data_IF_710494640325
#
_entry.id   IF_710494640325
#
_cell.length_a   1.000
_cell.length_b   1.000
_cell.length_c   1.000
_cell.angle_alpha   90.00
_cell.angle_beta   90.00
_cell.angle_gamma   90.00
#
_symmetry.space_group_name_H-M   'P 1'
#
loop_
_entity.id
_entity.type
_entity.pdbx_description
1 polymer ?
#
# COMPACT_ATOMS: atom_id res chain seq x y z
N UNK A 1 -9.58 15.38 5.82
CA UNK A 1 -9.66 15.86 7.44
C UNK A 1 -8.43 15.89 8.22
N UNK A 2 -7.99 16.35 8.95
CA UNK A 2 -6.72 16.11 9.57
C UNK A 2 -6.68 14.69 10.47
N UNK A 3 -5.60 14.25 10.50
CA UNK A 3 -5.64 12.98 11.18
C UNK A 3 -6.26 13.21 12.85
N UNK A 4 -7.37 12.76 13.23
CA UNK A 4 -7.84 12.91 14.75
C UNK A 4 -7.82 12.06 15.36
N UNK A 5 -6.93 10.93 15.10
CA UNK A 5 -7.31 9.61 15.67
C UNK A 5 -6.51 9.39 16.91
N UNK A 6 -6.25 9.02 18.09
CA UNK A 6 -5.14 9.19 19.12
C UNK A 6 -4.01 7.75 18.99
N UNK A 7 -3.01 8.13 19.17
CA UNK A 7 -1.67 7.77 18.66
C UNK A 7 -0.91 6.97 20.22
N UNK A 8 0.32 6.12 19.71
CA UNK A 8 0.98 5.88 21.30
C UNK A 8 1.37 6.97 22.08
N UNK A 9 1.47 8.10 21.28
CA UNK A 9 2.18 8.86 22.14
C UNK A 9 0.64 9.75 22.87
N UNK A 10 -0.55 9.57 23.09
CA UNK A 10 -1.41 9.87 23.75
C UNK A 10 -2.15 9.04 24.95
N UNK A 11 -1.34 7.77 25.51
CA UNK A 11 -1.37 7.04 26.05
C UNK A 11 -0.93 6.58 26.78
N UNK A 12 -0.72 6.22 28.30
CA UNK A 12 0.35 5.83 29.52
C UNK A 12 -0.11 4.07 29.23
N UNK A 13 1.25 3.15 28.83
CA UNK A 13 1.06 1.79 28.86
C UNK A 13 2.24 0.77 30.19
N UNK A 14 2.51 2.09 30.45
CA UNK A 14 3.09 1.26 31.88
C UNK A 14 2.42 0.35 32.52
N UNK A 15 2.96 -0.85 33.23
CA UNK A 15 2.27 -2.19 33.48
C UNK A 15 1.24 -2.13 32.75
N UNK A 16 0.70 -2.62 31.53
CA UNK A 16 -0.03 -2.48 30.79
C UNK A 16 0.05 -3.70 29.50
N UNK A 17 -1.03 -4.22 29.14
CA UNK A 17 -0.80 -5.37 28.62
C UNK A 17 -1.28 -4.80 27.00
N UNK A 18 -0.56 -4.66 26.14
CA UNK A 18 -0.69 -3.98 24.81
C UNK A 18 -0.74 -5.24 23.42
N UNK A 19 -1.82 -4.86 23.10
CA UNK A 19 -1.78 -6.13 21.92
C UNK A 19 -1.52 -5.01 20.85
N UNK A 20 -0.59 -5.57 19.51
CA UNK A 20 -0.18 -4.38 18.77
C UNK A 20 -0.48 -5.36 17.69
N UNK A 21 -0.90 -5.07 16.56
CA UNK A 21 -1.16 -5.45 15.33
C UNK A 21 -0.76 -4.92 14.61
N UNK A 22 0.54 -5.61 13.64
CA UNK A 22 1.63 -5.76 12.98
C UNK A 22 1.32 -6.14 11.17
N UNK A 23 1.95 -5.94 10.61
CA UNK A 23 2.18 -6.79 9.31
C UNK A 23 3.55 -7.27 9.60
N UNK A 24 3.45 -8.58 9.67
CA UNK A 24 4.62 -9.29 9.44
C UNK A 24 4.18 -10.47 8.31
N UNK A 25 3.46 -10.00 7.45
CA UNK A 25 3.48 -10.98 5.81
C UNK A 25 4.63 -11.07 5.24
N UNK A 26 5.52 -11.43 5.58
CA UNK A 26 6.73 -11.13 5.05
C UNK A 26 6.93 -12.20 3.99
N UNK A 27 7.59 -12.26 2.86
CA UNK A 27 8.33 -13.33 1.59
C UNK A 27 9.04 -14.31 2.18
N UNK A 28 8.73 -15.81 2.29
CA UNK A 28 9.54 -16.18 3.13
C UNK A 28 10.17 -17.22 1.67
N UNK A 29 11.43 -18.07 1.92
CA UNK A 29 11.46 -18.69 0.74
C UNK A 29 12.54 -20.00 1.55
N UNK A 30 11.90 -21.09 1.84
CA UNK A 30 12.57 -22.27 2.10
C UNK A 30 12.48 -21.87 3.90
N UNK A 31 11.59 -21.36 4.47
CA UNK A 31 11.57 -20.77 5.80
C UNK A 31 12.48 -19.63 5.95
N UNK A 32 13.34 -18.71 5.06
CA UNK A 32 14.23 -18.17 5.22
C UNK A 32 13.26 -17.05 4.78
N UNK A 33 13.44 -15.34 5.57
CA UNK A 33 12.66 -14.15 5.67
C UNK A 33 13.50 -13.26 4.67
N UNK A 34 13.00 -13.00 3.03
CA UNK A 34 13.73 -12.45 1.94
C UNK A 34 13.55 -11.20 1.79
N UNK A 35 12.41 -10.83 2.57
CA UNK A 35 12.67 -9.29 2.86
C UNK A 35 12.10 -8.59 4.40
N UNK A 36 12.81 -7.85 4.76
CA UNK A 36 12.68 -7.44 5.99
C UNK A 36 11.38 -6.15 6.35
N UNK A 37 11.66 -5.34 5.64
CA UNK A 37 10.82 -4.48 5.07
C UNK A 37 9.53 -4.27 6.25
N UNK A 38 8.80 -5.16 6.47
CA UNK A 38 7.83 -4.72 6.96
C UNK A 38 7.83 -5.00 8.57
N UNK A 39 9.10 -6.12 8.92
CA UNK A 39 9.26 -6.03 10.50
C UNK A 39 9.98 -4.67 10.89
N UNK A 40 11.09 -4.03 9.79
CA UNK A 40 11.84 -2.89 10.17
C UNK A 40 10.59 -1.72 10.22
N UNK A 41 9.46 -1.68 9.35
CA UNK A 41 8.43 -0.84 9.48
C UNK A 41 7.56 -0.60 10.85
N UNK A 42 7.79 -1.92 11.58
CA UNK A 42 7.20 -2.30 13.02
C UNK A 42 7.57 -1.66 14.20
N UNK A 43 9.08 -1.98 13.93
CA UNK A 43 10.17 -1.53 15.46
C UNK A 43 9.68 -0.27 16.04
N UNK A 44 9.61 1.06 15.32
CA UNK A 44 9.27 2.10 15.71
C UNK A 44 8.24 2.01 16.95
N UNK A 45 7.05 1.60 17.14
CA UNK A 45 6.51 0.99 17.69
C UNK A 45 6.57 0.25 19.01
N UNK A 46 7.06 -0.68 18.48
CA UNK A 46 7.43 -2.09 19.22
C UNK A 46 8.11 -1.44 20.40
N UNK A 47 9.72 -0.71 19.66
CA UNK A 47 10.91 -0.42 20.70
C UNK A 47 10.00 1.13 21.31
N UNK A 48 9.11 2.20 20.74
CA UNK A 48 8.40 3.32 22.10
C UNK A 48 7.74 2.28 22.75
N UNK A 49 6.58 1.34 22.94
CA UNK A 49 5.96 0.42 23.68
C UNK A 49 6.71 0.40 24.98
N UNK A 50 7.78 -0.61 24.55
CA UNK A 50 8.86 -1.56 25.29
C UNK A 50 9.65 -0.37 26.57
N UNK A 51 10.15 0.61 25.91
CA UNK A 51 10.52 1.93 26.67
C UNK A 51 9.89 2.29 27.36
N UNK A 52 8.48 2.77 27.05
CA UNK A 52 7.28 3.24 28.02
C UNK A 52 6.83 1.94 29.25
N UNK A 53 7.38 0.58 29.62
CA UNK A 53 7.14 -0.38 30.42
C UNK A 53 5.80 -0.91 29.89
N UNK A 54 5.37 -1.03 28.86
CA UNK A 54 3.95 -1.84 28.01
C UNK A 54 4.85 -3.38 28.23
N UNK A 55 3.68 -3.95 28.49
CA UNK A 55 3.97 -5.31 28.01
C UNK A 55 3.31 -5.70 26.68
N UNK A 56 3.65 -6.04 25.80
CA UNK A 56 3.90 -5.28 24.37
C UNK A 56 3.59 -7.30 23.75
N UNK A 57 2.53 -7.39 23.59
CA UNK A 57 1.80 -8.26 22.65
C UNK A 57 1.73 -8.27 21.05
N UNK A 58 2.45 -9.04 20.14
CA UNK A 58 2.21 -8.76 18.93
C UNK A 58 1.58 -9.90 18.20
N UNK A 59 0.45 -9.40 16.78
CA UNK A 59 -0.26 -10.14 16.50
C UNK A 59 -0.07 -9.81 15.22
N UNK A 60 0.06 -10.98 14.12
CA UNK A 60 0.06 -10.93 12.89
C UNK A 60 -0.54 -11.43 11.77
N UNK A 61 -0.78 -12.10 10.68
CA UNK A 61 -1.77 -12.93 9.56
C UNK A 61 0.00 -13.14 9.21
N UNK A 62 -0.11 -14.32 8.82
CA UNK A 62 1.38 -14.84 7.60
C UNK A 62 0.75 -16.09 6.49
N UNK A 63 1.21 -15.47 5.57
CA UNK A 63 0.16 -15.74 3.90
C UNK A 63 -1.26 -16.41 3.92
N UNK A 64 -1.72 -17.20 3.39
CA UNK A 64 -3.09 -17.44 3.09
C UNK A 64 -3.39 -18.93 3.92
N UNK A 65 -3.14 -19.46 5.33
CA UNK A 65 -3.43 -20.92 5.72
C UNK A 65 -4.63 -21.35 5.68
N UNK A 66 -5.34 -20.19 5.35
CA UNK A 66 -7.25 -20.70 5.33
C UNK A 66 -8.19 -21.26 6.54
N UNK A 67 -7.54 -20.85 7.69
CA UNK A 67 -8.09 -20.83 9.04
C UNK A 67 -7.44 -22.50 9.57
N UNK A 68 -6.71 -22.84 9.06
CA UNK A 68 -5.90 -24.05 9.78
C UNK A 68 -4.58 -23.98 10.06
N UNK A 69 -3.90 -24.27 11.20
CA UNK A 69 -2.58 -24.28 11.26
C UNK A 69 -1.95 -25.04 9.93
N UNK A 70 -0.50 -24.36 9.64
CA UNK A 70 0.01 -24.93 8.90
C UNK A 70 1.84 -24.16 8.73
N UNK A 71 2.50 -25.39 9.22
CA UNK A 71 4.04 -25.18 9.43
C UNK A 71 4.89 -24.01 8.59
N UNK A 72 4.25 -23.65 7.15
CA UNK A 72 4.77 -23.02 6.12
C UNK A 72 4.43 -21.45 6.25
N UNK A 73 3.38 -21.54 7.06
CA UNK A 73 2.75 -20.20 7.73
C UNK A 73 3.13 -19.32 8.88
N UNK A 74 3.90 -20.04 9.66
CA UNK A 74 3.84 -20.03 11.33
C UNK A 74 4.91 -18.76 11.31
N UNK A 75 4.50 -17.93 12.49
CA UNK A 75 5.34 -16.44 12.79
C UNK A 75 6.58 -16.82 12.97
N UNK A 76 6.97 -18.08 13.66
CA UNK A 76 8.27 -18.78 13.88
C UNK A 76 9.61 -17.99 13.89
N UNK A 77 9.79 -17.73 12.40
CA UNK A 77 11.08 -16.99 11.62
C UNK A 77 10.91 -15.61 12.45
N UNK A 78 9.95 -15.03 11.94
CA UNK A 78 9.56 -13.57 12.42
C UNK A 78 9.67 -13.18 13.84
N UNK A 79 9.63 -14.56 15.17
CA UNK A 79 9.66 -13.94 16.64
C UNK A 79 11.19 -14.02 16.48
N UNK A 80 12.03 -14.96 16.00
CA UNK A 80 13.31 -14.94 16.23
C UNK A 80 14.24 -13.65 15.42
N UNK A 81 13.84 -13.29 14.04
CA UNK A 81 14.31 -12.13 13.61
C UNK A 81 14.16 -10.91 14.36
N UNK A 82 12.88 -10.60 14.96
CA UNK A 82 12.70 -9.53 15.94
C UNK A 82 13.35 -9.82 17.11
N UNK A 83 13.14 -10.67 17.35
CA UNK A 83 14.75 -11.06 18.55
C UNK A 83 15.98 -10.03 18.42
N UNK A 84 16.52 -10.51 17.02
CA UNK A 84 17.75 -10.34 17.05
C UNK A 84 17.75 -8.38 17.37
N UNK A 85 16.72 -8.24 16.37
CA UNK A 85 16.62 -6.22 15.67
C UNK A 85 16.42 -5.66 16.85
N UNK A 86 15.70 -6.34 18.32
CA UNK A 86 15.24 -5.15 19.29
C UNK A 86 16.51 -6.09 20.30
N UNK A 87 17.73 -7.29 20.14
CA UNK A 87 18.52 -7.08 21.14
C UNK A 87 17.86 -7.74 22.19
N UNK A 88 16.60 -8.19 22.36
CA UNK A 88 15.56 -8.69 23.72
C UNK A 88 14.94 -9.98 23.25
N UNK A 89 14.88 -11.15 23.83
CA UNK A 89 14.00 -12.11 23.41
C UNK A 89 12.75 -12.15 23.71
N UNK A 90 12.00 -12.01 22.13
CA UNK A 90 10.42 -11.93 21.74
C UNK A 90 10.32 -14.28 21.66
N UNK A 91 9.38 -13.79 22.61
CA UNK A 91 9.10 -14.87 22.89
C UNK A 91 7.85 -15.35 22.08
N UNK A 92 8.05 -16.41 21.45
CA UNK A 92 6.86 -16.64 20.71
C UNK A 92 6.03 -17.89 21.06
N UNK A 93 4.63 -17.44 21.00
CA UNK A 93 3.76 -18.34 21.84
C UNK A 93 3.20 -19.20 20.94
N UNK A 94 3.73 -19.99 20.74
CA UNK A 94 3.37 -21.27 19.51
C UNK A 94 1.56 -22.02 20.07
N UNK A 95 0.89 -21.72 19.17
CA UNK A 95 -0.31 -22.01 19.95
C UNK A 95 -0.95 -22.25 18.69
N UNK A 96 -1.90 -23.31 18.04
CA UNK A 96 -2.39 -23.78 16.99
C UNK A 96 -3.95 -22.70 17.03
N UNK A 97 -3.88 -22.41 18.20
CA UNK A 97 -5.36 -21.70 18.63
C UNK A 97 -5.53 -20.21 18.59
N UNK A 98 -4.20 -19.46 18.44
CA UNK A 98 -3.42 -18.05 18.95
C UNK A 98 -3.72 -17.54 20.09
N UNK A 99 -4.83 -17.67 20.43
CA UNK A 99 -5.47 -17.40 21.99
C UNK A 99 -5.74 -18.40 22.84
N UNK A 100 -4.69 -19.91 23.15
CA UNK A 100 -5.26 -20.85 23.63
C UNK A 100 -4.38 -20.68 24.57
N UNK A 101 -3.99 -21.94 25.34
CA UNK A 101 -3.60 -22.27 26.76
C UNK A 101 -1.75 -21.50 26.73
N UNK A 102 -1.02 -22.20 25.60
CA UNK A 102 0.09 -21.56 25.55
C UNK A 102 0.47 -20.04 25.29
N UNK A 103 -0.95 -19.43 24.41
CA UNK A 103 -0.44 -18.38 24.58
C UNK A 103 -0.73 -16.91 25.78
N UNK A 104 -1.99 -17.32 26.63
CA UNK A 104 -2.22 -17.27 27.98
C UNK A 104 -1.17 -17.28 29.14
N UNK A 105 -0.49 -18.51 28.95
CA UNK A 105 0.44 -18.91 30.19
C UNK A 105 2.11 -18.11 29.02
N UNK A 106 1.98 -17.53 28.07
CA UNK A 106 3.12 -16.91 27.49
C UNK A 106 2.75 -15.18 28.64
N UNK A 107 1.57 -15.00 27.68
CA UNK A 107 1.39 -13.45 28.45
C UNK A 107 1.40 -13.02 29.96
N UNK A 108 0.81 -14.37 30.17
CA UNK A 108 0.87 -14.36 32.15
C UNK A 108 2.06 -14.28 32.90
N UNK A 109 3.02 -14.77 31.77
CA UNK A 109 4.61 -14.32 32.77
C UNK A 109 5.22 -13.19 32.38
N UNK A 110 4.47 -12.64 31.24
CA UNK A 110 5.19 -11.33 31.39
C UNK A 110 5.61 -10.19 32.27
N UNK A 111 6.67 -9.86 32.39
CA UNK A 111 7.10 -8.27 32.90
C UNK A 111 7.49 -7.51 32.10
N UNK A 112 6.92 -5.95 33.05
CA UNK A 112 7.51 -4.59 32.09
C UNK A 112 8.11 -4.63 31.18
N UNK A 113 8.36 -4.56 29.55
CA UNK A 113 9.46 -4.55 28.54
C UNK A 113 9.43 -5.41 27.78
N UNK A 114 9.07 -6.49 28.33
CA UNK A 114 8.93 -7.70 27.41
C UNK A 114 7.93 -7.32 26.58
N UNK A 115 8.06 -8.93 25.65
CA UNK A 115 7.58 -8.66 24.08
C UNK A 115 7.48 -10.00 24.04
N UNK A 116 5.98 -10.46 23.70
CA UNK A 116 5.24 -11.78 22.95
C UNK A 116 4.67 -11.94 21.69
N UNK A 117 5.13 -12.93 20.98
CA UNK A 117 4.47 -13.23 19.60
C UNK A 117 3.56 -14.09 19.40
N UNK A 118 2.00 -13.47 19.02
CA UNK A 118 1.42 -14.72 18.75
C UNK A 118 1.30 -15.16 17.45
N UNK A 119 0.84 -16.53 17.55
CA UNK A 119 0.69 -17.52 16.34
C UNK A 119 0.07 -16.64 14.96
N UNK A 120 -0.12 -16.86 14.05
CA UNK A 120 -0.44 -16.64 13.25
C UNK A 120 -2.45 -16.57 12.94
N UNK A 121 -2.77 -15.37 13.20
CA UNK A 121 -4.13 -14.84 13.30
C UNK A 121 -4.67 -16.19 12.65
N UNK A 122 -4.48 -15.92 11.32
CA UNK A 122 -5.35 -16.68 10.21
C UNK A 122 -5.84 -18.24 10.50
N UNK A 123 -4.57 -18.40 11.28
CA UNK A 123 -4.96 -20.24 11.87
C UNK A 123 -6.43 -20.36 12.59
N UNK A 124 -7.07 -18.83 12.84
CA UNK A 124 -8.78 -19.42 13.25
C UNK A 124 -9.43 -18.54 11.47
N UNK A 125 -10.24 -19.36 11.74
CA UNK A 125 -11.52 -19.60 10.24
C UNK A 125 -11.95 -17.97 10.55
N UNK A 126 -11.88 -17.82 11.94
CA UNK A 126 -13.38 -16.26 12.36
C UNK A 126 -12.41 -15.60 12.04
N UNK A 127 -10.43 -15.21 12.08
CA UNK A 127 -10.50 -13.93 11.77
C UNK A 127 -10.74 -12.94 10.32
N UNK A 128 -11.05 -13.44 9.41
CA UNK A 128 -11.08 -12.59 8.41
C UNK A 128 -12.52 -12.86 7.91
N UNK A 129 -13.28 -12.87 9.07
CA UNK A 129 -15.29 -13.07 9.26
C UNK A 129 -14.88 -11.79 9.99
N UNK A 130 -14.06 -11.66 10.75
CA UNK A 130 -14.20 -10.31 12.25
C UNK A 130 -15.27 -11.31 13.25
N UNK A 131 -14.99 -12.63 13.26
CA UNK A 131 -15.89 -13.26 14.22
C UNK A 131 -15.66 -12.76 15.51
N UNK A 132 -16.73 -12.45 16.27
CA UNK A 132 -17.13 -12.45 17.73
C UNK A 132 -16.45 -13.09 18.90
N UNK A 133 -15.95 -14.42 18.64
CA UNK A 133 -15.58 -15.12 19.75
C UNK A 133 -13.90 -15.02 19.62
N UNK A 134 -13.17 -15.03 18.81
CA UNK A 134 -11.88 -14.88 18.78
C UNK A 134 -11.23 -13.32 18.79
N UNK A 135 -12.22 -12.19 18.31
CA UNK A 135 -11.87 -10.91 18.92
C UNK A 135 -12.14 -10.99 20.14
N UNK A 136 -12.98 -11.65 20.74
CA UNK A 136 -12.77 -11.21 22.34
C UNK A 136 -11.85 -12.09 23.00
N UNK A 137 -11.64 -13.21 22.16
CA UNK A 137 -10.42 -13.62 22.92
C UNK A 137 -9.06 -13.14 22.59
N UNK A 138 -8.89 -12.61 21.51
CA UNK A 138 -8.44 -11.25 21.13
C UNK A 138 -7.80 -9.80 22.54
N UNK A 139 -8.96 -9.50 22.52
CA UNK A 139 -9.44 -8.33 23.42
C UNK A 139 -8.79 -9.00 24.61
N UNK A 140 -8.88 -9.99 25.56
CA UNK A 140 -8.96 -10.95 26.51
C UNK A 140 -7.27 -10.53 27.13
N UNK A 141 -6.41 -10.29 26.39
CA UNK A 141 -4.85 -10.83 26.35
C UNK A 141 -4.62 -9.45 26.62
N UNK A 142 -5.27 -8.14 26.33
CA UNK A 142 -4.86 -6.84 26.95
C UNK A 142 -5.57 -5.59 27.30
N UNK A 143 -5.40 -4.85 27.85
CA UNK A 143 -6.13 -3.35 28.11
C UNK A 143 -5.90 -2.49 26.94
N UNK A 144 -5.04 -2.48 26.02
CA UNK A 144 -5.03 -1.23 24.99
C UNK A 144 -5.08 -1.76 23.49
N UNK A 145 -5.16 -1.88 22.96
CA UNK A 145 -5.27 -1.55 21.56
C UNK A 145 -4.14 -1.01 20.27
N UNK A 146 -3.20 -1.57 19.49
CA UNK A 146 -2.68 -0.68 18.88
C UNK A 146 -2.35 -0.82 17.22
N UNK A 147 -2.97 -0.53 16.43
CA UNK A 147 -2.81 -0.55 15.50
C UNK A 147 -1.86 0.06 14.35
N UNK A 148 -0.73 -1.20 13.93
CA UNK A 148 -0.01 -0.54 13.26
C UNK A 148 0.44 -1.02 11.74
N UNK A 149 -0.79 -2.22 11.05
CA UNK A 149 -0.55 -2.70 10.23
C UNK A 149 -1.40 -2.12 9.03
N UNK A 150 -1.23 -0.23 8.34
CA UNK A 150 -1.98 0.02 7.20
C UNK A 150 -2.61 -1.24 6.19
N UNK A 151 -1.43 -1.93 5.99
CA UNK A 151 -1.74 -2.70 4.64
C UNK A 151 -3.19 -4.26 4.69
N UNK A 152 -3.56 -3.62 5.88
CA UNK A 152 -4.98 -4.48 6.32
C UNK A 152 -6.24 -3.99 6.71
N UNK A 153 -5.61 -2.78 7.26
CA UNK A 153 -6.70 -1.31 7.90
C UNK A 153 -8.08 -1.47 6.67
N UNK A 154 -7.90 -1.81 5.71
CA UNK A 154 -8.84 -1.77 4.64
C UNK A 154 -10.14 -2.95 5.04
N UNK A 155 -9.78 -4.15 5.87
CA UNK A 155 -10.57 -4.79 5.92
C UNK A 155 -11.36 -4.73 7.05
N UNK A 156 -12.17 -5.72 7.65
CA UNK A 156 -12.36 -5.50 9.08
C UNK A 156 -12.28 -7.47 9.25
N UNK A 157 -11.15 -7.33 10.00
CA UNK A 157 -10.77 -8.69 10.32
C UNK A 157 -11.01 -8.17 12.17
N UNK A 158 -10.83 -9.55 12.81
CA UNK A 158 -10.98 -10.11 14.27
C UNK A 158 -9.74 -9.14 14.69
N UNK A 159 -8.69 -8.95 14.27
CA UNK A 159 -7.08 -8.26 14.27
C UNK A 159 -6.99 -7.04 14.45
N UNK A 160 -7.79 -6.70 13.47
CA UNK A 160 -8.09 -5.32 12.72
C UNK A 160 -9.13 -4.22 13.41
N UNK A 161 -10.25 -4.75 13.91
CA UNK A 161 -11.58 -4.35 13.84
C UNK A 161 -12.35 -4.83 15.28
N UNK A 162 -12.61 -5.80 15.09
CA UNK A 162 -13.65 -6.66 16.61
C UNK A 162 -13.07 -6.55 17.58
N UNK A 163 -11.69 -6.81 17.47
CA UNK A 163 -10.96 -6.58 18.79
C UNK A 163 -11.07 -5.44 19.59
N UNK A 164 -11.19 -4.14 19.28
CA UNK A 164 -11.53 -2.59 19.89
C UNK A 164 -12.66 -2.96 20.64
N UNK A 165 -13.49 -3.63 20.02
CA UNK A 165 -14.88 -3.67 21.05
C UNK A 165 -14.49 -4.43 22.37
N UNK A 166 -13.48 -5.10 22.31
CA UNK A 166 -13.20 -5.63 23.52
C UNK A 166 -11.64 -5.33 24.67
N UNK A 167 -11.61 -4.10 24.05
CA UNK A 167 -10.36 -3.18 25.02
C UNK A 167 -10.57 -2.30 25.45
N UNK A 168 -10.12 -1.18 25.84
CA UNK A 168 -10.34 0.11 26.85
C UNK A 168 -10.48 1.23 26.02
N UNK A 169 -9.18 0.83 25.49
CA UNK A 169 -8.65 1.79 24.44
C UNK A 169 -7.83 1.07 23.06
N UNK A 170 -8.26 2.12 21.64
CA UNK A 170 -7.35 1.46 20.79
C UNK A 170 -6.82 2.51 20.27
N UNK A 171 -5.67 2.56 20.01
CA UNK A 171 -4.76 3.76 19.36
C UNK A 171 -3.86 3.03 18.20
N UNK A 172 -3.45 4.24 17.27
CA UNK A 172 -2.74 3.91 16.30
C UNK A 172 -1.12 4.08 16.46
N UNK A 173 -0.69 2.99 15.95
CA UNK A 173 0.71 3.47 15.85
C UNK A 173 1.49 4.41 15.03
N UNK A 174 2.98 4.69 14.94
CA UNK A 174 3.49 5.14 14.03
C UNK A 174 3.84 5.26 12.91
N UNK A 175 3.77 3.82 12.12
CA UNK A 175 3.62 3.16 10.84
C UNK A 175 2.24 3.88 10.32
N UNK A 176 0.92 3.91 10.90
CA UNK A 176 -0.36 4.25 10.81
C UNK A 176 -0.61 5.72 10.45
N UNK A 177 0.37 6.29 11.77
CA UNK A 177 0.34 7.69 11.86
C UNK A 177 0.85 8.77 10.49
N UNK A 178 2.38 7.70 10.24
CA UNK A 178 2.99 8.25 8.82
C UNK A 178 2.31 8.07 7.96
N UNK A 179 1.59 7.16 8.00
CA UNK A 179 0.57 6.88 6.18
C UNK A 179 -0.50 7.81 6.42
N UNK A 180 -1.35 8.35 7.34
CA UNK A 180 -1.94 9.03 7.51
C UNK A 180 -1.88 10.17 7.52
N UNK A 181 -0.67 11.11 7.80
CA UNK A 181 0.10 11.64 7.95
C UNK A 181 0.69 12.50 6.48
N UNK A 182 0.92 11.72 5.48
CA UNK A 182 1.72 11.73 4.38
C UNK A 182 0.48 11.71 3.39
N UNK A 183 -0.18 10.54 3.08
CA UNK A 183 -1.11 9.56 1.97
C UNK A 183 -2.38 10.56 2.19
N UNK A 184 -2.49 11.02 4.04
CA UNK A 184 -4.25 11.36 4.06
C UNK A 184 -3.97 12.64 3.87
N UNK A 185 -2.96 13.34 4.23
CA UNK A 185 -2.83 15.13 3.69
C UNK A 185 -2.85 15.10 2.79
N UNK A 186 -1.98 14.54 1.44
CA UNK A 186 -1.72 14.56 0.51
C UNK A 186 -3.21 14.48 -0.63
N UNK A 187 -4.29 13.80 -0.29
CA UNK A 187 -5.17 13.44 -1.05
C UNK A 187 -6.07 14.49 -0.18
N UNK A 188 -6.63 14.43 0.87
CA UNK A 188 -7.69 15.54 1.90
C UNK A 188 -7.26 17.41 1.62
N UNK A 189 -5.81 16.99 2.18
CA UNK A 189 -5.68 19.01 2.16
C UNK A 189 -4.21 18.75 1.71
N UNK A 190 -4.39 19.11 0.06
CA UNK A 190 -3.04 18.61 -0.43
C UNK A 190 -2.98 20.04 -0.53
N UNK A 191 -1.28 20.67 -0.36
CA UNK A 191 -0.94 21.90 -0.94
C UNK A 191 -0.54 21.70 -2.73
N UNK A 192 -1.33 23.06 -3.22
CA UNK A 192 -1.38 23.00 -4.02
C UNK A 192 -0.62 23.58 -5.27
N UNK A 193 0.29 23.27 -6.69
CA UNK A 193 -0.82 22.50 -7.38
C UNK A 193 -0.62 21.03 -7.42
N UNK A 194 -1.98 20.57 -6.99
CA UNK A 194 -1.70 19.07 -6.72
C UNK A 194 -1.91 18.33 -8.52
N UNK A 195 -0.92 17.27 -8.14
CA UNK A 195 -0.38 16.57 -9.08
C UNK A 195 -0.88 14.74 -9.08
N UNK A 196 -1.69 14.11 -9.66
CA UNK A 196 -2.03 12.86 -9.35
C UNK A 196 -1.72 12.21 -10.89
N UNK A 197 -0.80 11.10 -10.43
CA UNK A 197 -0.18 10.17 -11.78
C UNK A 197 -0.64 8.81 -11.09
N UNK A 198 -1.83 8.07 -12.29
CA UNK A 198 -2.23 7.19 -12.48
C UNK A 198 -1.37 6.06 -13.38
N UNK A 199 -1.24 4.67 -12.91
CA UNK A 199 -0.94 3.70 -14.05
C UNK A 199 -1.29 2.83 -13.80
N UNK A 200 -0.54 1.84 -14.67
CA UNK A 200 -1.07 0.03 -14.59
C UNK A 200 -1.94 -0.30 -15.62
N UNK A 201 -2.48 -1.71 -15.70
CA UNK A 201 -2.43 -2.42 -16.40
C UNK A 201 -3.94 -2.35 -17.34
N UNK A 202 -4.97 -2.11 -16.40
CA UNK A 202 -5.97 -2.41 -16.69
C UNK A 202 -6.81 -0.86 -15.99
N UNK A 203 -8.01 -0.24 -16.63
CA UNK A 203 -8.61 0.86 -16.18
C UNK A 203 -9.70 0.30 -15.40
N UNK A 204 -10.38 -0.67 -15.43
CA UNK A 204 -10.94 -1.45 -14.22
C UNK A 204 -11.25 -0.96 -13.22
N UNK A 205 -9.59 -1.24 -12.74
CA UNK A 205 -8.72 -1.60 -11.33
C UNK A 205 -9.41 -0.42 -10.86
N UNK A 206 -9.34 1.09 -11.81
CA UNK A 206 -8.49 2.13 -11.25
C UNK A 206 -9.91 3.46 -11.38
N UNK A 207 -11.48 2.70 -11.48
CA UNK A 207 -12.55 3.78 -12.01
C UNK A 207 -13.00 4.54 -10.81
N UNK A 208 -12.94 4.28 -9.51
CA UNK A 208 -13.59 4.88 -8.24
C UNK A 208 -12.32 5.72 -7.94
N UNK A 209 -10.78 5.31 -8.01
CA UNK A 209 -9.45 6.38 -7.80
C UNK A 209 -9.61 7.73 -9.26
N UNK A 210 -9.96 7.37 -10.25
CA UNK A 210 -10.00 8.45 -11.10
C UNK A 210 -11.04 9.17 -10.91
N UNK A 211 -12.30 8.93 -10.31
CA UNK A 211 -13.67 9.25 -10.24
C UNK A 211 -13.42 10.43 -8.67
N UNK A 212 -12.71 9.59 -7.77
CA UNK A 212 -12.00 10.66 -6.35
C UNK A 212 -11.40 11.93 -6.72
N UNK A 213 -9.96 11.05 -7.14
CA UNK A 213 -9.04 12.40 -7.91
C UNK A 213 -9.73 12.78 -8.82
N UNK A 214 -10.62 13.29 -9.72
CA UNK A 214 -10.91 14.53 -10.63
C UNK A 214 -11.85 15.33 -9.31
N UNK A 215 -11.91 14.93 -8.87
CA UNK A 215 -12.72 16.06 -7.78
C UNK A 215 -11.64 16.93 -6.86
N UNK A 216 -10.39 16.33 -6.79
CA UNK A 216 -9.37 16.74 -5.83
C UNK A 216 -8.23 17.15 -6.32
N UNK A 217 -7.65 16.70 -7.74
CA UNK A 217 -6.28 17.37 -8.19
C UNK A 217 -6.77 18.18 -9.25
N UNK A 218 -5.55 19.18 -9.49
CA UNK A 218 -5.68 20.41 -10.59
C UNK A 218 -4.65 19.58 -11.80
N UNK A 219 -4.27 18.04 -11.76
CA UNK A 219 -3.59 17.54 -12.91
C UNK A 219 -4.01 16.49 -12.42
N UNK A 220 -4.65 15.42 -13.64
CA UNK A 220 -4.50 13.70 -13.57
C UNK A 220 -3.82 13.47 -14.70
N UNK A 221 -2.40 12.80 -14.46
CA UNK A 221 -1.90 12.31 -15.28
C UNK A 221 -2.05 10.34 -15.77
N UNK A 222 -2.52 9.90 -16.83
CA UNK A 222 -2.76 8.62 -16.91
C UNK A 222 -1.96 7.95 -18.10
N UNK A 223 -1.08 6.62 -17.55
CA UNK A 223 0.11 6.27 -18.57
C UNK A 223 -0.52 4.98 -18.06
N UNK A 224 0.41 3.93 -18.34
CA UNK A 224 0.29 2.44 -18.54
C UNK A 224 -0.38 2.06 -19.52
N UNK A 225 -1.00 0.19 -19.13
CA UNK A 225 -1.31 -0.15 -20.44
C UNK A 225 -3.45 0.73 -19.87
N UNK A 226 -3.74 1.14 -19.11
CA UNK A 226 -4.84 1.85 -18.79
C UNK A 226 -4.80 2.89 -19.59
N UNK A 227 -3.88 3.39 -20.50
CA UNK A 227 -3.79 4.25 -21.28
C UNK A 227 -4.89 4.29 -22.19
N UNK A 228 -4.68 3.73 -22.42
CA UNK A 228 -4.76 2.98 -24.18
C UNK A 228 -6.49 2.55 -24.54
N UNK A 229 -7.28 2.55 -23.23
CA UNK A 229 -8.64 2.60 -22.90
C UNK A 229 -9.46 4.25 -23.44
N UNK A 230 -8.30 5.13 -22.66
CA UNK A 230 -8.91 6.58 -22.62
C UNK A 230 -8.22 6.69 -24.34
N UNK A 231 -7.13 6.94 -24.83
CA UNK A 231 -6.90 6.78 -25.99
C UNK A 231 -8.21 6.58 -27.36
N UNK A 232 -8.37 5.13 -27.37
CA UNK A 232 -9.74 4.67 -27.68
C UNK A 232 -10.67 5.40 -27.82
N UNK A 233 -11.41 6.31 -26.49
CA UNK A 233 -11.98 6.69 -26.18
C UNK A 233 -11.94 8.06 -26.63
N UNK A 234 -11.08 8.58 -27.30
CA UNK A 234 -10.15 9.82 -27.95
C UNK A 234 -11.27 9.46 -29.68
N UNK A 235 -10.77 8.04 -30.17
CA UNK A 235 -11.33 7.75 -31.47
C UNK A 235 -10.30 7.18 -31.55
N UNK A 236 -8.69 6.82 -30.82
CA UNK A 236 -7.53 6.07 -31.42
C UNK A 236 -7.64 5.01 -31.41
N UNK A 237 -7.05 4.34 -33.05
CA UNK A 237 -6.71 3.24 -33.01
C UNK A 237 -5.67 2.88 -32.30
N UNK A 238 -5.89 1.46 -31.30
CA UNK A 238 -5.00 0.86 -29.88
C UNK A 238 -3.65 -0.10 -30.28
N UNK A 239 -4.20 -0.27 -31.88
CA UNK A 239 -3.65 -1.59 -32.10
C UNK A 239 -3.73 -3.03 -31.56
N UNK A 240 -2.78 -3.43 -30.72
CA UNK A 240 -2.95 -4.77 -30.17
C UNK A 240 -2.81 -4.56 -28.57
N UNK A 241 -3.55 -3.43 -28.05
CA UNK A 241 -2.66 -2.65 -26.92
C UNK A 241 -3.70 -3.29 -25.63
N UNK A 242 -3.25 -3.16 -24.59
CA UNK A 242 -4.30 -3.68 -23.77
C UNK A 242 -5.70 -2.60 -23.86
N UNK A 243 -6.72 -3.27 -24.34
CA UNK A 243 -8.16 -2.46 -24.02
C UNK A 243 -8.90 -2.73 -23.10
N UNK A 244 -9.83 -2.31 -22.69
CA UNK A 244 -11.00 -2.92 -21.56
C UNK A 244 -12.36 -2.08 -22.67
N UNK A 245 -12.36 -2.34 -23.22
CA UNK A 245 -13.65 -2.50 -24.57
C UNK A 245 -15.10 -1.81 -23.67
N UNK A 246 -15.02 -2.52 -22.48
CA UNK A 246 -16.64 -2.06 -21.82
C UNK A 246 -16.41 -0.51 -21.10
N UNK A 247 -15.03 -0.14 -21.05
CA UNK A 247 -14.96 0.78 -20.09
C UNK A 247 -14.45 2.31 -21.21
N UNK A 248 -14.41 2.00 -22.67
CA UNK A 248 -14.29 3.19 -23.67
C UNK A 248 -15.39 4.22 -23.18
N UNK A 249 -16.36 3.89 -22.66
CA UNK A 249 -17.86 4.91 -22.70
C UNK A 249 -17.40 5.76 -21.09
N UNK A 250 -17.26 5.18 -20.24
CA UNK A 250 -16.59 5.30 -19.17
C UNK A 250 -15.30 6.31 -19.30
N UNK A 251 -14.19 5.79 -20.00
CA UNK A 251 -13.13 7.04 -20.29
C UNK A 251 -13.51 8.13 -20.74
N UNK A 252 -14.30 8.05 -21.88
CA UNK A 252 -15.47 9.22 -22.05
C UNK A 252 -16.10 10.06 -21.54
N UNK A 253 -16.61 9.93 -20.38
CA UNK A 253 -17.29 10.28 -19.73
C UNK A 253 -16.21 11.24 -18.77
N UNK A 254 -15.15 10.34 -18.47
CA UNK A 254 -14.08 10.70 -17.45
C UNK A 254 -13.09 11.91 -17.94
N UNK A 255 -13.15 11.75 -19.38
CA UNK A 255 -12.40 13.07 -20.15
C UNK A 255 -13.36 14.30 -20.13
N UNK A 256 -14.55 14.41 -20.27
CA UNK A 256 -15.62 15.45 -19.83
C UNK A 256 -15.63 15.61 -18.82
N UNK A 257 -15.61 15.22 -17.34
CA UNK A 257 -15.90 15.29 -16.65
C UNK A 257 -14.52 16.31 -16.14
N UNK A 258 -13.50 16.00 -16.31
CA UNK A 258 -12.02 16.51 -16.49
C UNK A 258 -12.37 18.08 -16.80
N UNK A 259 -12.48 17.92 -17.90
CA UNK A 259 -12.89 19.45 -18.71
C UNK A 259 -13.64 20.36 -17.66
N UNK A 260 -14.82 19.77 -17.28
CA UNK A 260 -16.16 20.06 -16.76
C UNK A 260 -15.52 20.67 -15.78
N UNK A 261 -14.51 20.15 -14.80
CA UNK A 261 -14.04 20.15 -13.35
C UNK A 261 -13.16 21.19 -13.44
N UNK A 262 -11.97 21.58 -14.67
CA UNK A 262 -11.10 22.41 -14.90
C UNK A 262 -10.02 21.57 -14.18
N UNK A 263 -10.15 20.65 -14.68
CA UNK A 263 -8.81 19.45 -14.29
C UNK A 263 -7.84 19.14 -15.56
N UNK A 264 -6.98 19.42 -15.85
CA UNK A 264 -6.00 18.81 -16.90
C UNK A 264 -5.76 17.30 -16.60
N UNK A 265 -6.47 16.42 -17.08
CA UNK A 265 -6.18 15.46 -17.97
C UNK A 265 -5.05 14.81 -19.21
N UNK A 266 -3.60 14.38 -18.59
CA UNK A 266 -2.88 14.16 -19.26
C UNK A 266 -2.83 12.96 -19.87
N UNK A 267 -2.83 12.44 -21.24
CA UNK A 267 -2.61 11.17 -21.57
C UNK A 267 -1.44 11.29 -22.74
N UNK A 268 -0.93 10.06 -23.11
CA UNK A 268 0.30 9.74 -23.41
C UNK A 268 0.04 10.42 -25.81
N UNK A 269 0.68 11.21 -25.93
CA UNK A 269 0.93 11.51 -27.12
C UNK A 269 1.65 10.83 -27.80
N UNK A 270 2.84 10.07 -27.48
CA UNK A 270 3.72 9.37 -28.13
C UNK A 270 3.31 8.06 -27.35
N UNK A 271 4.03 6.76 -27.86
CA UNK A 271 4.31 5.63 -26.70
C UNK A 271 5.49 4.18 -27.76
N UNK A 272 6.04 4.04 -26.98
CA UNK A 272 6.86 2.53 -27.21
C UNK A 272 6.24 1.50 -27.67
N UNK A 273 6.14 1.28 -28.78
CA UNK A 273 5.53 -0.23 -29.41
C UNK A 273 6.56 -1.16 -29.81
N UNK A 274 5.93 -2.40 -29.74
CA UNK A 274 6.54 -3.71 -30.03
C UNK A 274 5.28 -4.31 -30.87
N UNK A 275 5.75 -5.20 -31.33
CA UNK A 275 4.95 -6.78 -31.96
C UNK A 275 4.01 -7.84 -31.31
N UNK A 276 4.85 -7.99 -30.01
CA UNK A 276 4.61 -8.95 -28.83
C UNK A 276 5.14 -8.51 -27.23
N UNK A 277 4.48 -8.98 -26.34
CA UNK A 277 4.79 -8.54 -25.53
C UNK A 277 6.08 -9.50 -24.98
N UNK A 278 7.23 -8.76 -24.25
CA UNK A 278 8.38 -9.67 -23.88
C UNK A 278 8.12 -11.10 -23.32
N UNK A 279 8.81 -11.42 -23.35
CA UNK A 279 8.74 -12.82 -22.55
C UNK A 279 10.38 -13.42 -22.93
N UNK A 280 10.88 -14.27 -21.75
CA UNK A 280 10.82 -13.54 -20.51
C UNK A 280 10.36 -12.10 -20.06
N UNK A 281 9.64 -11.54 -18.85
CA UNK A 281 9.01 -9.87 -19.19
C UNK A 281 10.78 -9.20 -19.22
N UNK A 282 11.42 -9.50 -18.58
CA UNK A 282 13.31 -8.48 -18.75
C UNK A 282 13.96 -9.14 -20.36
N UNK A 283 12.99 -9.78 -20.99
CA UNK A 283 13.94 -10.23 -22.10
C UNK A 283 14.16 -9.39 -23.25
N UNK A 284 14.73 -9.50 -24.45
CA UNK A 284 15.04 -8.14 -25.16
C UNK A 284 13.72 -8.25 -25.74
N UNK A 285 13.45 -6.77 -26.10
CA UNK A 285 12.41 -6.54 -27.59
C UNK A 285 12.71 -5.54 -28.05
N UNK A 286 12.32 -5.22 -29.55
CA UNK A 286 12.39 -4.62 -30.73
C UNK A 286 11.22 -3.71 -30.65
N UNK A 287 11.65 -2.00 -30.04
CA UNK A 287 10.86 -1.51 -29.50
C UNK A 287 10.79 -0.06 -30.64
N UNK A 288 9.48 0.80 -31.45
CA UNK A 288 9.68 1.63 -32.08
C UNK A 288 8.76 2.55 -31.29
N UNK A 289 9.18 4.86 -31.51
CA UNK A 289 8.13 5.30 -30.80
C UNK A 289 7.18 5.29 -32.45
N UNK A 290 6.35 5.64 -31.96
CA UNK A 290 5.26 6.14 -32.58
C UNK A 290 4.41 7.40 -31.92
N UNK A 291 3.42 8.20 -32.55
CA UNK A 291 2.30 9.19 -32.18
C UNK A 291 1.24 8.37 -31.29
N UNK A 292 1.05 8.74 -30.23
CA UNK A 292 -0.28 7.76 -29.89
C UNK A 292 -1.36 7.90 -30.58
N UNK A 293 -1.55 8.65 -31.77
CA UNK A 293 -3.20 8.30 -32.80
C UNK A 293 -2.13 7.37 -34.06
N UNK A 294 -0.85 6.94 -34.37
CA UNK A 294 -0.32 6.41 -35.40
C UNK A 294 0.33 4.80 -34.59
N UNK A 295 -1.02 4.00 -33.96
CA UNK A 295 -0.07 2.52 -33.43
C UNK A 295 -0.95 1.78 -34.69
N UNK A 296 0.60 1.07 -35.17
CA UNK A 296 0.10 -0.41 -36.03
C UNK A 296 -0.95 -1.08 -35.85
N UNK A 297 -2.27 -1.63 -36.79
CA UNK A 297 -2.65 -2.73 -36.13
C UNK A 297 -2.19 -3.61 -35.40
N UNK A 298 -1.05 -4.30 -35.67
CA UNK A 298 -0.36 -5.44 -35.56
C UNK A 298 0.46 -5.00 -34.28
N UNK A 299 0.76 -3.97 -33.72
CA UNK A 299 1.69 -3.76 -32.68
C UNK A 299 0.75 -3.35 -31.39
N UNK A 300 1.41 -2.96 -30.34
CA UNK A 300 0.98 -2.93 -28.64
C UNK A 300 2.20 -1.82 -28.17
N UNK A 301 1.51 -0.79 -27.39
CA UNK A 301 1.90 0.04 -26.50
C UNK A 301 2.52 -0.39 -25.35
N UNK A 302 3.89 -0.69 -24.97
CA UNK A 302 4.22 -0.99 -23.88
C UNK A 302 5.24 0.02 -22.52
N UNK A 303 5.02 1.52 -23.15
CA UNK A 303 5.48 2.23 -22.42
C UNK A 303 5.14 3.55 -22.75
N UNK A 304 5.20 4.31 -22.57
CA UNK A 304 4.90 5.62 -22.81
C UNK A 304 6.04 6.41 -23.55
N UNK A 305 6.51 7.60 -24.36
CA UNK A 305 7.24 8.36 -25.41
C UNK A 305 7.87 8.88 -24.73
N UNK A 306 9.20 9.18 -25.35
CA UNK A 306 10.13 10.33 -24.73
C UNK A 306 8.98 11.56 -24.48
N UNK A 307 8.30 12.31 -25.86
CA UNK A 307 7.48 13.52 -25.72
C UNK A 307 6.62 13.35 -24.36
N UNK A 308 5.93 12.20 -24.15
CA UNK A 308 4.65 12.08 -23.35
C UNK A 308 5.46 12.25 -22.27
N UNK A 309 6.94 11.56 -21.79
CA UNK A 309 8.04 11.50 -20.78
C UNK A 309 7.85 13.18 -20.35
N UNK A 310 8.42 13.98 -21.39
CA UNK A 310 8.31 15.48 -21.10
C UNK A 310 7.68 16.49 -20.61
N UNK A 311 6.17 15.60 -21.51
CA UNK A 311 4.86 16.77 -21.58
C UNK A 311 4.48 16.35 -19.52
N UNK A 312 4.35 15.16 -19.14
CA UNK A 312 4.58 14.58 -17.67
C UNK A 312 5.61 15.47 -16.67
N UNK A 313 6.74 15.11 -17.14
CA UNK A 313 7.89 15.59 -16.28
C UNK A 313 7.52 17.05 -16.39
N UNK A 314 7.16 18.31 -17.17
CA UNK A 314 6.61 19.34 -16.71
C UNK A 314 5.61 19.65 -16.30
N UNK A 315 4.44 18.72 -16.11
CA UNK A 315 3.19 18.84 -15.39
C UNK A 315 3.91 18.71 -13.20
N UNK A 316 4.48 17.41 -13.58
CA UNK A 316 4.91 17.38 -12.51
C UNK A 316 6.20 18.55 -11.03
N UNK A 317 6.90 18.50 -12.43
CA UNK A 317 7.87 20.22 -11.90
C UNK A 317 7.34 21.04 -11.17
N UNK A 318 6.25 21.80 -11.70
CA UNK A 318 5.74 22.72 -10.09
C UNK A 318 4.48 22.43 -9.59
N UNK A 319 4.31 21.10 -9.68
CA UNK A 319 3.25 20.68 -8.28
C UNK A 319 4.24 20.78 -7.09
N UNK A 320 3.50 20.73 -5.67
CA UNK A 320 3.56 20.88 -4.47
C UNK A 320 3.25 19.98 -3.66
N UNK A 321 2.25 19.26 -4.56
CA UNK A 321 1.35 17.64 -4.08
C UNK A 321 1.64 16.90 -4.93
N UNK A 322 2.53 15.37 -4.84
CA UNK A 322 2.29 14.50 -5.85
C UNK A 322 1.96 13.27 -5.21
N UNK A 323 1.20 12.16 -6.02
CA UNK A 323 0.75 11.58 -5.69
C UNK A 323 0.49 10.39 -6.94
N UNK A 324 1.53 9.23 -6.59
CA UNK A 324 1.51 8.27 -8.14
C UNK A 324 1.27 6.88 -7.70
N UNK A 325 0.53 6.22 -8.51
CA UNK A 325 0.04 4.71 -8.20
C UNK A 325 -0.14 4.36 -9.78
N UNK A 326 0.65 2.86 -9.47
CA UNK A 326 0.96 2.45 -11.34
C UNK A 326 2.07 3.13 -12.03
N UNK A 327 2.81 1.54 -12.68
CA UNK A 327 3.93 2.19 -13.76
C UNK A 327 3.47 2.76 -14.98
N UNK A 328 4.09 3.71 -15.84
CA UNK A 328 4.08 4.07 -17.05
C UNK A 328 4.54 3.24 -18.02
N UNK A 329 4.71 1.90 -18.08
CA UNK A 329 4.88 0.55 -18.94
C UNK A 329 5.67 -0.16 -18.16
N UNK A 330 6.06 -1.24 -18.81
CA UNK A 330 6.08 -2.56 -18.60
C UNK A 330 7.85 -2.08 -17.79
N UNK A 331 7.38 -1.63 -16.79
CA UNK A 331 9.12 -1.36 -15.91
C UNK A 331 10.59 -2.14 -15.53
N UNK A 332 9.30 -3.53 -15.46
CA UNK A 332 10.77 -4.80 -15.37
C UNK A 332 11.59 -5.18 -16.58
N UNK A 333 11.13 -4.31 -17.72
CA UNK A 333 12.26 -4.83 -18.93
C UNK A 333 12.69 -3.45 -19.08
N UNK A 334 14.41 -3.28 -18.86
CA UNK A 334 14.86 -2.06 -19.21
C UNK A 334 14.61 -1.47 -20.68
N UNK A 335 14.29 -1.79 -21.63
CA UNK A 335 14.33 -1.03 -22.84
C UNK A 335 12.54 -0.25 -22.61
N UNK A 336 11.83 -0.88 -22.01
CA UNK A 336 10.26 -0.62 -21.32
C UNK A 336 10.02 0.62 -20.16
N UNK A 337 11.29 0.78 -19.30
CA UNK A 337 11.91 1.04 -18.35
C UNK A 337 11.54 2.79 -18.55
N UNK A 338 12.07 3.40 -19.72
CA UNK A 338 12.35 4.92 -19.35
C UNK A 338 11.32 5.40 -19.00
N UNK A 339 9.87 5.57 -19.10
CA UNK A 339 8.93 6.11 -19.27
C UNK A 339 8.72 6.10 -17.83
N UNK A 340 8.88 5.20 -16.66
CA UNK A 340 8.44 5.21 -15.36
C UNK A 340 9.85 5.79 -14.70
N UNK A 341 11.26 5.86 -15.49
CA UNK A 341 12.33 6.26 -14.46
C UNK A 341 12.28 7.63 -14.91
N UNK A 342 11.76 8.01 -16.11
CA UNK A 342 11.39 9.51 -16.16
C UNK A 342 10.59 10.67 -15.43
N UNK A 343 9.23 9.89 -15.06
CA UNK A 343 8.25 9.78 -14.22
C UNK A 343 9.02 9.95 -12.66
N UNK A 344 9.78 9.12 -12.15
CA UNK A 344 10.17 8.75 -10.39
C UNK A 344 11.35 10.13 -10.97
N UNK A 345 11.96 10.27 -11.47
CA UNK A 345 13.33 11.60 -12.12
C UNK A 345 12.29 12.53 -11.58
N UNK A 346 11.38 13.23 -12.47
CA UNK A 346 11.10 14.24 -12.32
C UNK A 346 10.44 14.46 -10.35
N UNK A 347 9.90 13.55 -10.54
CA UNK A 347 9.06 13.64 -8.75
C UNK A 347 10.35 13.96 -8.08
N UNK A 348 11.24 13.22 -8.30
CA UNK A 348 12.96 13.38 -7.35
C UNK A 348 13.27 14.71 -7.55
N UNK A 349 13.00 15.30 -8.46
CA UNK A 349 13.52 16.79 -8.85
C UNK A 349 12.24 17.60 -8.40
N UNK A 350 11.17 17.47 -7.66
CA UNK A 350 10.37 18.37 -7.66
C UNK A 350 10.17 18.86 -6.08
N UNK A 351 9.81 20.04 -6.06
CA UNK A 351 10.36 20.97 -4.60
C UNK A 351 9.29 20.52 -3.72
N UNK A 352 7.87 19.55 -4.10
CA UNK A 352 6.78 19.22 -3.18
C UNK A 352 6.86 17.76 -2.44
N UNK A 353 5.40 17.55 -1.90
CA UNK A 353 5.58 16.40 -0.90
C UNK A 353 5.59 15.30 -2.11
N UNK A 354 6.03 14.11 -1.93
CA UNK A 354 5.96 13.46 -3.11
C UNK A 354 5.59 11.75 -2.56
N UNK A 355 4.35 11.65 -2.51
CA UNK A 355 3.86 10.20 -2.20
C UNK A 355 3.72 8.72 -3.38
N UNK A 356 3.97 7.73 -2.81
CA UNK A 356 3.96 6.66 -3.43
C UNK A 356 2.94 5.93 -3.14
N UNK A 357 1.89 5.55 -3.83
CA UNK A 357 0.45 4.38 -2.98
C UNK A 357 0.63 3.39 -4.44
N UNK A 358 0.78 2.05 -3.89
CA UNK A 358 0.34 0.55 -4.66
C UNK A 358 1.50 0.04 -4.53
N UNK A 359 1.69 -1.26 -4.61
CA UNK A 359 2.87 -2.09 -4.21
C UNK A 359 3.64 -2.10 -5.91
N UNK A 360 2.80 -1.71 -6.59
CA UNK A 360 3.58 -1.99 -8.17
C UNK A 360 4.87 -0.39 -8.35
N UNK A 361 4.31 0.58 -8.27
CA UNK A 361 4.63 1.48 -7.73
C UNK A 361 5.92 1.78 -7.00
N UNK A 362 5.78 1.21 -5.65
CA UNK A 362 6.88 0.87 -4.71
C UNK A 362 7.47 -0.03 -5.04
N UNK A 363 7.24 -0.55 -5.82
CA UNK A 363 8.48 -1.53 -6.29
C UNK A 363 9.18 -1.28 -7.56
N UNK A 364 8.69 -0.39 -8.86
CA UNK A 364 9.36 0.15 -9.44
C UNK A 364 9.93 1.46 -9.09
N UNK A 365 9.60 2.29 -8.32
CA UNK A 365 10.78 3.13 -7.69
C UNK A 365 11.81 2.51 -6.61
N UNK A 366 11.90 1.74 -6.31
CA UNK A 366 12.64 0.94 -5.25
C UNK A 366 13.83 0.40 -6.24
N UNK A 367 13.36 -0.47 -7.38
CA UNK A 367 13.86 -1.21 -8.09
C UNK A 367 14.96 -0.28 -8.98
N UNK A 368 14.41 0.63 -9.16
CA UNK A 368 14.57 2.03 -10.21
C UNK A 368 15.65 2.64 -9.54
N UNK A 369 16.08 2.62 -7.99
CA UNK A 369 16.85 3.21 -7.51
C UNK A 369 16.24 5.16 -7.31
N UNK A 370 14.93 5.02 -7.07
CA UNK A 370 14.39 6.40 -6.48
C UNK A 370 13.66 6.40 -5.35
N UNK A 371 13.57 5.37 -4.53
CA UNK A 371 13.10 4.97 -3.20
C UNK A 371 13.28 6.53 -2.01
N UNK A 372 14.68 6.55 -1.87
CA UNK A 372 15.26 7.42 -0.81
C UNK A 372 15.15 8.88 -1.54
N UNK A 373 14.41 9.14 -2.60
CA UNK A 373 13.94 10.52 -3.30
C UNK A 373 12.55 10.86 -2.73
N UNK A 374 11.97 10.20 -2.56
CA UNK A 374 10.61 10.10 -2.48
C UNK A 374 10.32 10.48 -1.04
N UNK A 375 9.12 11.59 -0.53
CA UNK A 375 8.90 12.11 0.14
C UNK A 375 8.22 10.75 1.62
N UNK A 376 7.36 9.63 0.83
CA UNK A 376 6.80 8.80 1.00
C UNK A 376 6.30 7.57 0.26
N UNK A 377 6.68 6.47 0.72
CA UNK A 377 6.23 5.14 -0.28
C UNK A 377 5.51 4.26 1.10
N UNK A 378 4.10 4.10 0.41
CA UNK A 378 3.15 3.38 1.25
C UNK A 378 3.56 1.83 1.25
N UNK A 379 2.85 1.32 2.39
CA UNK A 379 3.31 0.21 2.83
C UNK A 379 1.55 -0.28 2.27
N UNK A 380 0.76 0.63 2.47
CA UNK A 380 -0.45 -0.16 2.22
C UNK A 380 -1.23 -1.13 1.29
N UNK A 381 -0.76 -1.42 -0.02
CA UNK A 381 -0.97 -1.95 -1.05
C UNK A 381 -2.73 -1.51 -1.27
N UNK A 382 -3.34 -2.65 -1.06
CA UNK A 382 -4.62 -2.54 -1.79
C UNK A 382 -5.26 -1.53 -0.39
N UNK A 383 -4.92 -1.09 0.41
CA UNK A 383 -4.90 0.17 1.63
C UNK A 383 -5.23 1.28 0.98
N UNK A 384 -3.97 1.22 0.33
CA UNK A 384 -3.52 2.58 -0.14
C UNK A 384 -4.40 2.81 -1.00
N UNK A 385 -4.92 2.20 -2.09
CA UNK A 385 -5.76 1.95 -3.27
C UNK A 385 -7.24 2.30 -3.07
N UNK A 386 -7.87 2.07 -1.89
CA UNK A 386 -8.78 2.12 -1.50
C UNK A 386 -9.33 3.65 -0.42
N UNK A 387 -7.80 4.08 -0.34
CA UNK A 387 -7.82 5.35 0.49
C UNK A 387 -7.94 6.65 -0.27
N UNK A 388 -7.29 5.75 -1.68
CA UNK A 388 -7.60 7.06 -2.93
C UNK A 388 -8.86 6.71 -3.55
N UNK A 389 -9.39 5.93 -3.56
CA UNK A 389 -10.91 5.66 -3.59
C UNK A 389 -11.63 6.56 -3.03
N UNK A 390 -11.24 6.72 -1.50
CA UNK A 390 -11.98 7.61 -0.59
C UNK A 390 -12.96 7.40 0.19
N UNK A 391 -12.42 5.90 0.06
CA UNK A 391 -13.47 5.02 1.38
C UNK A 391 -12.50 4.90 2.66
N UNK A 392 -13.58 4.83 3.66
CA UNK A 392 -12.98 4.84 4.77
C UNK A 392 -12.50 3.38 5.40
N UNK A 393 -11.39 3.68 5.88
CA UNK A 393 -11.00 2.31 6.57
C UNK A 393 -11.38 1.71 7.83
N UNK A 394 -11.77 0.83 7.36
CA UNK A 394 -12.32 -0.17 8.82
C UNK A 394 -11.41 -0.42 10.04
N UNK A 395 -10.59 -0.75 10.02
CA UNK A 395 -9.08 -0.89 10.89
C UNK A 395 -8.78 1.06 11.41
N UNK A 396 -8.96 2.14 10.53
CA UNK A 396 -8.67 3.42 11.09
C UNK A 396 -9.91 3.94 11.82
N UNK A 397 -11.26 3.31 11.79
CA UNK A 397 -12.34 3.90 11.90
C UNK A 397 -12.90 3.77 12.94
N UNK A 398 -12.48 2.46 13.49
CA UNK A 398 -12.84 1.73 14.46
C UNK A 398 -11.51 2.42 16.04
N UNK A 399 -10.40 2.91 15.99
CA UNK A 399 -9.84 3.11 16.34
C UNK A 399 -10.66 4.50 17.47
N UNK A 400 -9.83 5.35 18.53
CA UNK A 400 -10.57 6.38 19.19
C UNK A 400 -10.33 6.94 18.68
N UNK A 401 -11.00 8.60 18.82
CA UNK A 401 -10.92 9.79 18.51
C UNK A 401 -9.76 10.65 19.39
N UNK A 402 -9.18 11.38 19.45
CA UNK A 402 -8.30 12.18 20.09
C UNK A 402 -9.52 13.75 20.93
#
# INVERSE_FOLDING_TARGET
MAFNKKTVDDINVKGQNVLVRCDFNVPLKNGVITDENRINAALPTIKKLMADGGRVILCSHLGKPKGEPKPECSLAPVAKRLSEKLGKEVVFAADDNVVGENARAAVAAMKDGDVVLLQNTRYRAEETKNGEQFSKELGSLADIFVNDAFGTAHRAHCSTVGVVSYVKEAVAGYLIGKELQYLGNAVDAPERPFVTILGGAKVADKLTVIENLLNKADTLIIGGGMAYTFLAAKGYSVGTSLLDEEKISYCRDMLKKAEEKGVKLLLPVDCKIARAFPDPIDGPVETTVVAADQIPADQMGLDIGPKTAALFAEAIKGAKTIVWNGPMGVFENPTLAEGTIAVARAMAEANGVTVIGGGDSAAAVNTLGFGDQMTHISTGGGASLEFLEGKELPGIAALNDR
#
